data_IF_674788287354
#
_entry.id   IF_674788287354
#
_cell.length_a   1.000
_cell.length_b   1.000
_cell.length_c   1.000
_cell.angle_alpha   90.00
_cell.angle_beta   90.00
_cell.angle_gamma   90.00
#
_symmetry.space_group_name_H-M   'P 1'
#
loop_
_entity.id
_entity.type
_entity.pdbx_description
1 polymer ?
#
# COMPACT_ATOMS: atom_id res chain seq x y z
N UNK A 1 21.44 0.54 -2.26
CA UNK A 1 20.35 0.53 -2.17
C UNK A 1 20.15 1.92 -2.83
N UNK A 2 19.61 2.43 -3.85
CA UNK A 2 19.33 1.57 -4.93
C UNK A 2 20.16 0.62 -5.94
N UNK A 3 21.87 0.85 -5.22
CA UNK A 3 22.68 0.65 -6.93
C UNK A 3 22.83 -0.51 -6.56
N UNK A 4 22.70 -1.74 -5.72
CA UNK A 4 23.30 -3.19 -5.46
C UNK A 4 22.04 -4.04 -5.93
N UNK A 5 20.67 -3.17 -5.21
CA UNK A 5 19.55 -3.64 -4.97
C UNK A 5 18.30 -2.73 -5.17
N UNK A 6 17.39 -3.21 -5.70
CA UNK A 6 16.11 -2.28 -6.08
C UNK A 6 15.25 -2.53 -4.81
N UNK A 7 14.72 -1.58 -3.81
CA UNK A 7 13.76 -1.89 -2.78
C UNK A 7 12.19 -1.21 -2.72
N UNK A 8 11.22 -1.89 -2.93
CA UNK A 8 9.78 -1.45 -2.70
C UNK A 8 9.53 -2.13 -1.28
N UNK A 9 8.32 -0.98 -0.14
CA UNK A 9 7.98 -1.16 0.85
C UNK A 9 6.43 -1.02 0.69
N UNK A 10 5.91 -1.60 1.81
CA UNK A 10 4.22 -1.72 1.95
C UNK A 10 3.79 -0.69 3.17
N UNK A 11 2.90 -0.39 2.82
CA UNK A 11 1.88 0.69 3.85
C UNK A 11 2.04 2.28 3.79
N UNK A 12 3.43 2.70 3.12
CA UNK A 12 4.04 4.17 3.03
C UNK A 12 3.56 4.89 4.17
N UNK A 13 4.08 3.75 5.35
CA UNK A 13 4.35 4.80 6.47
C UNK A 13 4.99 6.21 6.74
N UNK A 14 4.69 6.80 7.63
CA UNK A 14 5.69 8.20 8.15
C UNK A 14 6.99 7.96 7.52
N UNK A 15 7.43 7.26 8.02
CA UNK A 15 8.98 7.52 8.44
C UNK A 15 9.67 6.44 7.17
N UNK A 16 8.54 5.80 6.35
CA UNK A 16 9.28 5.67 4.78
C UNK A 16 9.97 6.88 3.91
N UNK A 17 8.78 7.43 4.28
CA UNK A 17 9.75 8.87 3.66
C UNK A 17 10.72 9.66 3.84
N UNK A 18 10.87 9.51 5.29
CA UNK A 18 12.57 10.24 5.89
C UNK A 18 13.63 8.81 6.24
N UNK A 19 13.47 7.70 5.77
CA UNK A 19 14.84 6.68 5.74
C UNK A 19 16.08 7.22 4.35
N UNK A 20 16.90 6.34 4.62
CA UNK A 20 18.11 7.10 3.87
C UNK A 20 18.60 5.63 2.71
N UNK A 21 18.06 5.59 1.59
CA UNK A 21 17.20 6.34 0.90
C UNK A 21 15.89 6.35 1.43
N UNK A 22 15.07 7.72 0.58
CA UNK A 22 13.23 7.51 0.90
C UNK A 22 12.71 6.44 0.23
N UNK A 23 12.09 5.37 0.86
CA UNK A 23 11.54 4.10 0.18
C UNK A 23 10.72 4.81 -0.64
N UNK A 24 10.46 3.76 -1.82
CA UNK A 24 9.28 3.47 -3.24
C UNK A 24 8.67 3.04 -2.61
N UNK A 25 6.97 3.20 -2.35
CA UNK A 25 6.24 2.22 -1.85
C UNK A 25 4.93 2.28 -2.08
N UNK A 26 4.13 1.33 -1.70
CA UNK A 26 2.86 0.89 -2.05
C UNK A 26 1.97 2.16 -0.50
N UNK A 27 1.23 3.20 -1.34
CA UNK A 27 0.44 3.73 -0.72
C UNK A 27 -1.45 3.33 -0.56
N UNK A 28 -2.10 3.00 0.45
CA UNK A 28 -3.36 2.85 0.79
C UNK A 28 -3.85 3.60 1.93
N UNK A 29 -5.34 4.26 1.53
CA UNK A 29 -6.16 5.04 2.27
C UNK A 29 -6.78 4.03 3.69
N UNK A 30 -5.68 3.60 4.31
CA UNK A 30 -6.29 3.07 5.82
C UNK A 30 -7.33 3.79 5.93
N UNK A 31 -7.53 4.96 6.28
CA UNK A 31 -8.63 5.93 7.01
C UNK A 31 -10.27 5.29 5.98
N UNK A 32 -9.95 5.28 4.84
CA UNK A 32 -11.25 4.46 4.34
C UNK A 32 -11.28 3.15 4.27
N UNK A 33 -10.47 2.66 4.14
CA UNK A 33 -10.44 0.88 4.54
C UNK A 33 -11.17 0.83 5.54
N UNK A 34 -10.45 1.38 6.78
CA UNK A 34 -10.63 1.48 8.31
C UNK A 34 -12.59 1.51 8.42
N UNK A 35 -13.39 2.56 7.69
CA UNK A 35 -13.99 3.58 7.82
C UNK A 35 -15.27 2.32 6.80
N UNK A 36 -15.04 1.55 5.57
CA UNK A 36 -15.38 0.31 5.15
C UNK A 36 -15.29 -0.53 5.53
N UNK A 37 -14.42 -1.47 6.50
CA UNK A 37 -15.27 -2.44 7.06
C UNK A 37 -15.40 -2.32 8.28
N UNK A 38 -16.22 -1.18 9.42
CA UNK A 38 -16.64 -1.02 10.64
C UNK A 38 -17.54 -0.91 9.93
N UNK A 39 -18.25 -0.11 8.52
CA UNK A 39 -19.63 -0.30 8.05
C UNK A 39 -20.02 -1.01 7.79
N UNK A 40 -19.28 -2.06 7.03
CA UNK A 40 -19.76 -3.54 6.58
C UNK A 40 -19.90 -4.39 7.67
N UNK A 41 -18.95 -4.24 8.87
CA UNK A 41 -19.64 -4.82 10.15
C UNK A 41 -20.59 -4.88 10.74
N UNK A 42 -21.19 -3.41 10.72
CA UNK A 42 -22.67 -2.86 11.02
C UNK A 42 -23.79 -3.31 10.08
N UNK A 43 -23.46 -3.20 8.43
CA UNK A 43 -24.49 -4.03 7.99
C UNK A 43 -24.75 -5.41 8.37
N UNK A 44 -23.79 -6.03 8.84
CA UNK A 44 -24.01 -7.80 8.96
C UNK A 44 -24.48 -7.73 10.76
N UNK A 45 -24.71 -7.14 11.44
CA UNK A 45 -25.00 -7.07 12.67
C UNK A 45 -26.49 -6.63 12.47
N UNK A 46 -26.52 -6.02 11.72
CA UNK A 46 -28.21 -5.35 11.46
C UNK A 46 -28.84 -6.22 9.94
N UNK A 47 -28.51 -7.27 9.34
CA UNK A 47 -29.07 -8.01 8.63
C UNK A 47 -28.05 -9.20 8.68
N UNK A 48 -28.29 -9.80 8.95
CA UNK A 48 -27.34 -11.38 9.38
C UNK A 48 -27.57 -12.39 8.04
N UNK A 49 -28.68 -11.87 7.53
CA UNK A 49 -28.94 -12.89 6.27
C UNK A 49 -28.16 -11.87 4.80
N UNK A 50 -27.56 -11.16 5.05
CA UNK A 50 -27.02 -10.36 4.39
C UNK A 50 -26.06 -10.68 3.58
N UNK A 51 -25.97 -10.42 1.91
CA UNK A 51 -25.26 -11.11 1.18
C UNK A 51 -23.73 -11.25 1.30
N UNK A 52 -22.90 -11.86 1.77
CA UNK A 52 -21.06 -11.09 1.48
C UNK A 52 -21.05 -10.93 -0.19
N UNK A 53 -20.16 -9.81 0.24
CA UNK A 53 -19.69 -9.12 -0.51
C UNK A 53 -18.16 -8.67 -0.21
N UNK A 54 -16.97 -8.57 -1.55
CA UNK A 54 -15.72 -8.20 -1.33
C UNK A 54 -15.63 -6.76 -1.81
N UNK A 55 -15.26 -6.01 -0.75
CA UNK A 55 -14.45 -4.12 -1.73
C UNK A 55 -13.41 -4.48 -1.75
N UNK A 56 -12.90 -3.86 -2.87
CA UNK A 56 -11.36 -3.99 -3.59
C UNK A 56 -10.94 -2.32 -3.22
N UNK A 57 -10.28 -1.81 -2.63
CA UNK A 57 -9.41 -0.41 -2.64
C UNK A 57 -7.74 -1.07 -3.77
N UNK A 58 -8.31 -0.07 -4.29
CA UNK A 58 -6.61 0.33 -5.37
C UNK A 58 -5.37 1.17 -4.36
N UNK A 59 -4.52 0.76 -3.92
CA UNK A 59 -3.44 1.69 -3.91
C UNK A 59 -2.78 2.44 -5.16
N UNK A 60 -1.59 3.22 -4.61
CA UNK A 60 -1.23 3.95 -5.66
C UNK A 60 0.43 3.61 -5.10
N UNK A 61 1.19 4.09 -6.23
CA UNK A 61 2.62 3.29 -6.32
C UNK A 61 3.32 4.92 -6.01
N UNK A 62 3.82 4.62 -4.84
CA UNK A 62 4.53 6.18 -4.36
C UNK A 62 6.00 5.96 -4.73
N UNK A 63 6.50 6.65 -5.67
CA UNK A 63 7.58 6.40 -6.36
C UNK A 63 9.15 7.28 -5.74
N UNK A 64 9.71 6.98 -5.27
CA UNK A 64 11.19 7.76 -4.11
C UNK A 64 12.42 7.01 -4.84
N UNK A 65 13.03 7.21 -3.77
CA UNK A 65 15.06 6.91 -4.43
C UNK A 65 15.50 5.60 -4.06
N UNK A 66 14.68 4.35 -3.35
CA UNK A 66 15.31 3.15 -2.87
C UNK A 66 15.33 2.32 -4.13
N UNK A 67 14.79 2.60 -5.56
CA UNK A 67 14.58 2.21 -6.79
C UNK A 67 15.20 2.71 -7.69
N UNK A 68 15.80 1.96 -8.74
CA UNK A 68 16.71 2.16 -10.14
C UNK A 68 15.97 1.71 -11.34
N UNK A 69 16.14 2.25 -12.56
CA UNK A 69 15.83 1.09 -13.77
C UNK A 69 17.38 0.50 -13.75
N UNK A 70 16.48 -0.70 -14.02
CA UNK A 70 18.03 -1.70 -14.25
C UNK A 70 18.45 -1.34 -15.77
N UNK A 71 19.96 -1.14 -15.67
CA UNK A 71 20.23 -0.82 -17.27
C UNK A 71 21.28 -1.84 -17.76
N UNK A 72 21.07 -1.92 -19.23
CA UNK A 72 21.59 -3.60 -20.27
C UNK A 72 22.72 -3.98 -19.87
N UNK A 73 23.60 -2.77 -19.19
CA UNK A 73 25.07 -3.49 -19.31
C UNK A 73 25.22 -3.85 -17.45
N UNK A 74 24.26 -4.15 -16.96
CA UNK A 74 24.21 -4.48 -15.49
C UNK A 74 24.14 -6.02 -15.52
N UNK A 75 23.83 -6.64 -16.55
CA UNK A 75 23.63 -8.46 -16.57
C UNK A 75 25.16 -8.97 -16.90
#
# INVERSE_FOLDING_TARGET
IPDDVSVISFDNAELAAFTEPPLTTIDFDFSQQNAMAINYLIELLNDPDMILHQRVLLPNLVVRASTRKLDADDT
#
